data_IF_147585192620
#
_entry.id   IF_147585192620
#
_cell.length_a   1.000
_cell.length_b   1.000
_cell.length_c   1.000
_cell.angle_alpha   90.00
_cell.angle_beta   90.00
_cell.angle_gamma   90.00
#
_symmetry.space_group_name_H-M   'P 1'
#
loop_
_entity.id
_entity.type
_entity.pdbx_description
1 polymer ?
#
# COMPACT_ATOMS: atom_id res chain seq x y z
N UNK A 1 -6.46 5.28 0.17
CA UNK A 1 -5.26 3.96 0.78
C UNK A 1 -5.95 2.30 0.16
N UNK A 2 -6.74 2.33 -0.87
CA UNK A 2 -6.26 1.37 -2.18
C UNK A 2 -4.87 0.25 -2.19
N UNK A 3 -3.62 1.51 -2.85
CA UNK A 3 -3.11 1.21 -3.71
C UNK A 3 -2.11 0.78 -2.40
N UNK A 4 -2.11 1.31 -1.03
CA UNK A 4 -1.04 0.78 -0.13
C UNK A 4 -1.55 -0.59 0.37
N UNK A 5 -3.12 -0.45 1.08
CA UNK A 5 -3.03 -2.12 1.27
C UNK A 5 -3.21 -3.10 0.41
N UNK A 6 -3.54 -2.71 -0.70
CA UNK A 6 -2.79 -3.94 -1.87
C UNK A 6 -1.70 -4.20 -1.97
N UNK A 7 -0.66 -3.28 -1.49
CA UNK A 7 1.00 -3.35 -1.48
C UNK A 7 1.40 -4.43 -0.45
N UNK A 8 0.88 -4.14 0.89
CA UNK A 8 0.74 -3.99 1.95
C UNK A 8 0.58 -5.88 1.77
N UNK A 9 -0.67 -6.02 1.41
CA UNK A 9 -0.84 -7.50 1.22
C UNK A 9 -0.14 -8.53 0.56
N UNK A 10 0.29 -8.03 -0.74
CA UNK A 10 1.30 -8.72 -1.65
C UNK A 10 2.53 -8.74 -1.13
N UNK A 11 3.28 -7.75 -0.28
CA UNK A 11 4.55 -7.69 -0.07
C UNK A 11 4.73 -8.89 1.39
N UNK A 12 3.18 -8.89 2.31
CA UNK A 12 3.23 -9.88 3.09
C UNK A 12 3.07 -11.41 2.80
N UNK A 13 2.06 -11.42 1.29
CA UNK A 13 2.14 -12.78 0.83
C UNK A 13 3.54 -13.31 0.24
N UNK A 14 4.37 -12.43 -0.87
CA UNK A 14 5.83 -12.62 -0.89
C UNK A 14 6.71 -13.00 0.34
N UNK A 15 6.71 -12.70 1.91
CA UNK A 15 7.25 -13.31 2.99
C UNK A 15 6.41 -14.29 3.13
N UNK A 16 5.61 -14.65 2.42
CA UNK A 16 5.09 -16.09 3.41
C UNK A 16 4.31 -16.15 4.53
N UNK A 17 3.93 -14.63 5.03
CA UNK A 17 3.44 -14.54 6.49
C UNK A 17 2.35 -14.40 6.14
N UNK A 18 1.15 -15.07 7.35
CA UNK A 18 -0.01 -14.62 7.23
C UNK A 18 -0.89 -13.27 7.98
N UNK A 19 -1.75 -12.89 8.07
CA UNK A 19 -1.75 -11.72 8.79
C UNK A 19 -1.88 -11.73 10.35
N UNK A 20 -2.22 -13.16 10.72
CA UNK A 20 -1.68 -13.10 12.23
C UNK A 20 -0.53 -13.01 12.92
N UNK A 21 0.17 -13.57 11.95
CA UNK A 21 2.10 -13.58 12.38
C UNK A 21 2.15 -12.01 12.53
N UNK A 22 1.68 -11.29 10.69
CA UNK A 22 2.39 -9.92 10.97
C UNK A 22 1.55 -9.28 11.95
N UNK A 23 0.41 -9.00 12.07
CA UNK A 23 -0.09 -8.64 13.69
C UNK A 23 0.15 -9.22 14.87
N UNK A 24 0.90 -10.07 15.20
CA UNK A 24 1.48 -10.69 16.35
C UNK A 24 2.83 -10.16 16.51
N UNK A 25 3.63 -9.79 15.31
CA UNK A 25 5.01 -9.08 14.98
C UNK A 25 5.02 -7.62 15.39
N UNK A 26 4.06 -7.29 15.12
CA UNK A 26 4.18 -5.62 15.55
C UNK A 26 2.95 -5.50 16.71
N UNK A 27 2.62 -6.10 17.38
CA UNK A 27 1.64 -5.96 18.27
C UNK A 27 0.17 -5.54 17.96
N UNK A 28 -0.20 -5.50 16.80
CA UNK A 28 -1.34 -5.70 16.33
C UNK A 28 -2.94 -7.02 16.95
N UNK A 29 -4.09 -6.38 16.13
CA UNK A 29 -4.77 -7.33 16.01
C UNK A 29 -4.59 -7.59 14.67
N UNK A 30 -4.75 -8.96 14.13
CA UNK A 30 -5.36 -9.39 13.17
C UNK A 30 -6.54 -8.91 12.46
N UNK A 31 -7.39 -8.43 12.77
CA UNK A 31 -8.52 -6.99 12.12
C UNK A 31 -7.88 -6.20 11.85
N UNK A 32 -7.09 -5.36 12.68
CA UNK A 32 -6.37 -4.41 12.14
C UNK A 32 -5.12 -4.36 10.51
N UNK A 33 -4.57 -5.77 10.65
CA UNK A 33 -4.21 -6.22 9.43
C UNK A 33 -5.11 -6.50 8.37
N UNK A 34 -5.94 -7.03 8.52
CA UNK A 34 -7.11 -7.32 7.68
C UNK A 34 -7.59 -6.38 6.74
N UNK A 35 -8.59 -4.84 7.91
CA UNK A 35 -8.66 -3.71 7.29
C UNK A 35 -8.28 -2.81 6.82
N UNK A 36 -6.66 -2.28 6.88
CA UNK A 36 -5.88 -2.22 6.28
C UNK A 36 -5.47 -2.61 4.80
N UNK A 37 -5.35 -4.54 4.94
CA UNK A 37 -5.40 -4.42 3.32
C UNK A 37 -6.31 -4.56 2.77
N UNK A 38 -7.76 -4.52 3.00
CA UNK A 38 -9.32 -4.87 2.06
C UNK A 38 -9.67 -3.00 2.37
N UNK A 39 -8.69 -1.85 2.67
CA UNK A 39 -9.68 -0.49 2.91
C UNK A 39 -10.34 -0.36 3.28
N UNK A 40 -11.02 -1.43 4.88
CA UNK A 40 -11.89 -1.17 5.30
C UNK A 40 -11.89 -0.60 6.63
N UNK A 41 -10.82 0.05 7.09
CA UNK A 41 -10.22 0.45 8.39
C UNK A 41 -10.72 2.56 7.69
N UNK A 42 -11.54 3.13 8.34
CA UNK A 42 -11.66 4.70 8.12
C UNK A 42 -10.56 5.66 8.26
N UNK A 43 -9.94 5.14 9.13
CA UNK A 43 -8.78 5.75 9.21
C UNK A 43 -7.77 4.96 9.86
N UNK A 44 -5.80 5.26 9.37
CA UNK A 44 -4.82 4.57 10.22
C UNK A 44 -3.93 5.51 10.28
N UNK A 45 -3.07 5.62 11.71
CA UNK A 45 -2.08 6.76 11.39
C UNK A 45 -1.02 6.26 11.01
N UNK A 46 -0.10 7.19 10.63
CA UNK A 46 1.16 6.82 9.20
C UNK A 46 2.26 5.96 9.80
N UNK A 47 2.66 6.36 11.70
CA UNK A 47 3.56 5.01 11.79
C UNK A 47 3.18 3.98 11.75
N UNK A 48 1.61 3.15 12.04
CA UNK A 48 1.45 2.13 11.51
C UNK A 48 1.82 1.77 10.20
N UNK A 49 1.51 2.00 9.33
CA UNK A 49 2.01 1.94 7.82
C UNK A 49 3.21 1.57 7.96
N UNK A 50 4.17 2.80 8.74
CA UNK A 50 5.77 2.69 8.68
C UNK A 50 6.04 1.52 9.33
N UNK A 51 5.16 1.59 10.05
CA UNK A 51 5.94 0.10 11.15
C UNK A 51 5.41 -1.08 10.20
N UNK A 52 4.51 -1.49 9.56
CA UNK A 52 4.30 -2.61 8.48
C UNK A 52 5.67 -2.46 7.42
N UNK A 53 5.74 -1.68 6.77
CA UNK A 53 6.73 -1.75 5.63
C UNK A 53 7.84 -1.97 6.32
N UNK A 54 8.21 -1.63 7.25
CA UNK A 54 9.93 -1.49 7.61
C UNK A 54 9.99 -3.48 8.14
N UNK A 55 8.42 -4.31 8.49
CA UNK A 55 8.74 -4.82 8.84
C UNK A 55 8.79 -6.01 7.37
N UNK A 56 8.53 -5.69 6.48
CA UNK A 56 8.08 -6.22 5.41
C UNK A 56 9.31 -5.93 4.68
N UNK A 57 10.30 -4.56 5.03
CA UNK A 57 11.85 -4.51 4.01
C UNK A 57 11.67 -4.13 3.30
N UNK A 58 10.64 -2.80 3.50
CA UNK A 58 10.05 -1.57 2.56
C UNK A 58 10.02 -0.19 3.63
N UNK A 59 10.54 0.92 3.04
CA UNK A 59 10.01 2.15 3.75
C UNK A 59 9.24 3.32 3.17
N UNK A 60 8.32 3.84 3.86
CA UNK A 60 7.70 5.02 3.21
C UNK A 60 8.80 6.25 2.79
N UNK A 61 8.37 6.62 1.52
CA UNK A 61 9.22 7.73 0.87
C UNK A 61 8.27 8.56 0.40
N UNK A 62 8.50 10.14 0.77
CA UNK A 62 8.05 10.88 -0.46
C UNK A 62 8.76 10.71 -1.62
N UNK A 63 7.86 10.95 -2.49
CA UNK A 63 8.31 10.79 -3.90
C UNK A 63 8.12 12.05 -4.74
N UNK A 64 8.97 12.92 -5.81
CA UNK A 64 8.17 14.26 -6.33
C UNK A 64 7.08 13.66 -7.24
N UNK A 65 5.87 14.54 -7.22
CA UNK A 65 4.93 14.43 -7.83
C UNK A 65 4.90 14.66 -9.06
N UNK A 66 4.74 13.68 -10.36
CA UNK A 66 4.89 13.48 -11.55
C UNK A 66 3.82 15.03 -12.18
N UNK A 67 4.10 15.78 -12.69
CA UNK A 67 3.14 16.32 -13.46
C UNK A 67 1.85 15.92 -13.98
N UNK A 68 0.60 16.16 -14.02
CA UNK A 68 -0.44 15.75 -14.48
C UNK A 68 -0.19 15.94 -15.82
N UNK A 69 -0.57 15.13 -16.27
CA UNK A 69 -0.59 14.90 -17.70
C UNK A 69 -1.70 16.10 -18.03
N UNK A 70 -1.53 17.41 -19.44
CA UNK A 70 -2.78 17.89 -19.62
C UNK A 70 -3.75 16.90 -20.32
N UNK A 71 -4.77 17.60 -20.84
CA UNK A 71 -5.91 16.85 -21.59
C UNK A 71 -5.21 15.85 -23.01
N UNK A 72 -4.21 17.74 -23.31
CA UNK A 72 -3.90 17.00 -25.05
C UNK A 72 -2.78 15.87 -24.82
N UNK A 73 -2.17 15.96 -23.73
CA UNK A 73 -1.17 14.71 -23.25
C UNK A 73 -1.59 13.41 -23.40
N UNK A 74 -2.78 13.43 -22.88
CA UNK A 74 -3.92 12.28 -22.21
C UNK A 74 -4.57 11.86 -23.85
N UNK A 75 -4.78 12.73 -24.55
CA UNK A 75 -5.36 12.48 -25.78
C UNK A 75 -4.37 11.82 -26.54
N UNK A 76 -3.14 12.19 -26.97
CA UNK A 76 -1.91 11.39 -27.65
C UNK A 76 -2.00 10.51 -27.02
N UNK A 77 -1.52 10.45 -26.02
CA UNK A 77 -1.09 8.86 -25.24
C UNK A 77 -2.07 7.52 -25.64
N UNK A 78 -2.99 8.03 -26.03
CA UNK A 78 -4.28 7.06 -26.23
C UNK A 78 -4.39 6.67 -27.70
N UNK A 79 -3.84 7.60 -28.89
CA UNK A 79 -3.96 7.45 -30.15
C UNK A 79 -2.51 6.60 -30.36
N UNK A 80 -1.71 6.33 -29.79
CA UNK A 80 -0.09 5.27 -30.42
C UNK A 80 -0.78 4.27 -29.55
N UNK A 81 -1.62 3.60 -28.85
CA UNK A 81 -2.47 2.46 -28.24
C UNK A 81 -3.37 1.41 -29.72
N UNK A 82 -3.50 1.92 -30.63
CA UNK A 82 -4.02 1.26 -31.65
C UNK A 82 -3.74 1.04 -32.93
#
# INVERSE_FOLDING_TARGET
MEAIGRTIKNLRKQKGLSQSELASQLGMSRSTISGIENNTVPEIGIRKVEAILNMLGYTLTAVAQRRRPTLDQLKEANFHEQ
#
